data_IF_612112132789
#
_entry.id   IF_612112132789
#
_cell.length_a   1.000
_cell.length_b   1.000
_cell.length_c   1.000
_cell.angle_alpha   90.00
_cell.angle_beta   90.00
_cell.angle_gamma   90.00
#
_symmetry.space_group_name_H-M   'P 1'
#
loop_
_entity.id
_entity.type
_entity.pdbx_description
1 polymer ?
#
# COMPACT_ATOMS: atom_id res chain seq x y z
N UNK A 1 34.85 25.88 -9.51
CA UNK A 1 33.39 25.75 -9.60
C UNK A 1 32.64 25.22 -10.73
N UNK A 2 32.32 23.13 -10.40
CA UNK A 2 32.39 22.21 -11.64
C UNK A 2 30.89 22.56 -12.15
N UNK A 3 30.30 22.98 -13.28
CA UNK A 3 29.04 23.32 -13.42
C UNK A 3 28.50 21.76 -13.63
N UNK A 4 27.74 21.18 -12.86
CA UNK A 4 26.93 20.14 -13.26
C UNK A 4 26.56 20.20 -14.88
N UNK A 5 26.26 19.97 -15.68
CA UNK A 5 25.16 19.99 -16.49
C UNK A 5 24.11 19.31 -16.54
N UNK A 6 22.77 19.47 -16.52
CA UNK A 6 21.64 18.81 -16.18
C UNK A 6 22.19 17.39 -17.49
N UNK A 7 21.88 16.83 -16.51
CA UNK A 7 21.65 15.21 -17.19
C UNK A 7 20.34 15.31 -18.12
N UNK A 8 20.59 15.33 -19.35
CA UNK A 8 19.64 15.13 -20.51
C UNK A 8 19.63 13.55 -20.59
N UNK A 9 17.87 13.45 -20.18
CA UNK A 9 17.42 11.87 -21.18
C UNK A 9 17.73 11.63 -22.22
N UNK A 10 18.60 10.59 -22.20
CA UNK A 10 19.48 10.46 -23.71
C UNK A 10 18.48 9.33 -24.51
N UNK A 11 17.59 8.87 -23.95
CA UNK A 11 17.06 7.91 -24.60
C UNK A 11 14.95 7.90 -23.79
N UNK A 12 14.02 7.78 -24.52
CA UNK A 12 13.03 7.24 -24.07
C UNK A 12 12.73 6.13 -24.50
N UNK A 13 13.14 4.83 -23.46
CA UNK A 13 12.58 3.84 -23.26
C UNK A 13 11.08 3.14 -22.51
N UNK A 14 10.26 2.30 -23.36
CA UNK A 14 9.36 1.59 -22.37
C UNK A 14 10.91 0.27 -21.59
N UNK A 15 9.86 0.10 -20.45
CA UNK A 15 10.53 -0.72 -19.68
C UNK A 15 9.62 -2.14 -19.13
N UNK A 16 8.23 -1.74 -19.21
CA UNK A 16 7.14 -2.18 -19.25
C UNK A 16 5.37 -1.42 -19.19
N UNK A 17 5.03 -2.40 -19.69
CA UNK A 17 3.31 -2.00 -19.71
C UNK A 17 2.41 -2.51 -18.29
N UNK A 18 1.83 -1.42 -17.89
CA UNK A 18 0.72 -1.53 -16.53
C UNK A 18 -0.10 -2.61 -17.12
N UNK A 19 -0.69 -3.45 -16.70
CA UNK A 19 -1.91 -4.36 -17.05
C UNK A 19 -3.34 -3.40 -16.88
N UNK A 20 -4.08 -3.56 -17.85
CA UNK A 20 -5.46 -2.85 -17.61
C UNK A 20 -6.16 -4.10 -17.27
N UNK A 21 -6.05 -4.79 -15.90
CA UNK A 21 -6.85 -5.88 -15.72
C UNK A 21 -8.66 -5.33 -15.82
N UNK A 22 -8.86 -4.16 -15.02
CA UNK A 22 -10.35 -3.79 -14.81
C UNK A 22 -10.68 -2.46 -16.44
N UNK A 23 -11.84 -2.31 -16.36
CA UNK A 23 -12.37 -0.90 -17.03
C UNK A 23 -12.29 0.09 -16.18
N UNK A 24 -12.11 1.21 -16.87
CA UNK A 24 -12.25 2.15 -15.39
C UNK A 24 -13.46 2.43 -14.99
N UNK A 25 -13.81 3.04 -13.83
CA UNK A 25 -15.17 3.05 -13.51
C UNK A 25 -15.27 4.46 -12.63
N UNK A 26 -15.91 4.92 -11.55
CA UNK A 26 -15.83 6.20 -10.53
C UNK A 26 -15.90 5.43 -9.16
N UNK A 27 -15.06 6.01 -8.54
CA UNK A 27 -14.23 5.02 -7.47
C UNK A 27 -12.92 4.36 -7.39
N UNK A 28 -12.47 4.42 -8.85
CA UNK A 28 -10.98 3.98 -8.88
C UNK A 28 -10.22 4.88 -8.71
N UNK A 29 -8.79 4.49 -8.51
CA UNK A 29 -7.80 4.96 -8.16
C UNK A 29 -7.01 5.73 -9.13
N UNK A 30 -6.00 6.40 -9.75
CA UNK A 30 -5.20 6.62 -10.53
C UNK A 30 -4.24 5.54 -10.13
N UNK A 31 -3.64 4.99 -11.22
CA UNK A 31 -2.54 4.28 -11.17
C UNK A 31 -1.60 4.61 -10.19
N UNK A 32 -0.54 4.29 -9.34
CA UNK A 32 0.47 4.53 -8.51
C UNK A 32 1.42 3.52 -8.37
N UNK A 33 2.49 3.83 -7.59
CA UNK A 33 3.65 3.15 -7.80
C UNK A 33 4.38 3.45 -6.60
N UNK A 34 5.37 2.24 -5.97
CA UNK A 34 6.05 3.08 -5.03
C UNK A 34 7.57 2.47 -5.42
N UNK A 35 8.82 2.92 -5.15
CA UNK A 35 10.37 1.94 -5.27
C UNK A 35 10.27 1.47 -3.75
N UNK A 36 10.17 0.15 -3.55
CA UNK A 36 10.45 -0.16 -1.95
C UNK A 36 11.58 -0.62 -1.88
N UNK A 37 12.73 -0.87 -2.90
CA UNK A 37 14.18 -0.54 -2.95
C UNK A 37 14.96 0.14 -4.21
N UNK A 38 16.31 -0.33 -4.55
CA UNK A 38 17.25 0.11 -5.51
C UNK A 38 16.48 -0.66 -6.91
N UNK A 39 16.24 -2.19 -6.54
CA UNK A 39 15.66 -2.69 -7.87
C UNK A 39 14.05 -3.43 -8.01
N UNK A 40 13.38 -2.99 -6.88
CA UNK A 40 12.29 -3.40 -6.74
C UNK A 40 11.12 -2.10 -6.85
N UNK A 41 9.95 -2.71 -7.32
CA UNK A 41 8.84 -1.38 -7.28
C UNK A 41 7.43 -2.17 -7.21
N UNK A 42 6.99 -1.21 -6.26
CA UNK A 42 5.44 -1.99 -6.54
C UNK A 42 4.38 -0.93 -7.56
N UNK A 43 3.34 -1.34 -8.07
CA UNK A 43 2.49 -0.55 -8.83
C UNK A 43 1.74 -0.84 -8.91
N UNK A 44 0.22 -0.17 -9.01
CA UNK A 44 -1.10 -0.43 -8.94
C UNK A 44 -1.86 0.04 -10.08
N UNK A 45 -2.40 -0.45 -10.66
CA UNK A 45 -3.62 0.00 -11.47
C UNK A 45 -4.63 0.85 -10.84
N UNK A 46 -4.94 1.16 -9.81
CA UNK A 46 -6.01 2.13 -8.90
C UNK A 46 -6.92 1.66 -8.98
N UNK A 47 -7.65 -0.28 -9.71
CA UNK A 47 -8.69 -0.81 -9.79
C UNK A 47 -8.86 -1.61 -8.76
N UNK A 48 -7.56 -2.49 -8.24
CA UNK A 48 -7.72 -3.55 -7.27
C UNK A 48 -6.77 -3.96 -7.15
N UNK A 49 -5.32 -4.47 -8.78
CA UNK A 49 -4.25 -5.09 -8.51
C UNK A 49 -3.02 -4.66 -8.11
N UNK A 50 -2.74 -4.79 -6.86
CA UNK A 50 -0.86 -4.73 -7.05
C UNK A 50 -0.16 -5.79 -7.55
N UNK A 51 1.23 -5.06 -8.06
CA UNK A 51 1.91 -5.62 -8.55
C UNK A 51 3.52 -5.13 -8.13
N UNK A 52 4.25 -6.14 -7.87
CA UNK A 52 5.68 -6.46 -7.39
C UNK A 52 6.76 -6.52 -8.98
N UNK A 53 7.28 -5.82 -9.20
CA UNK A 53 8.30 -5.77 -10.36
C UNK A 53 9.52 -5.36 -10.09
N UNK A 54 9.96 -6.58 -10.44
CA UNK A 54 11.51 -6.15 -10.73
C UNK A 54 11.97 -5.17 -11.56
N UNK A 55 12.36 -4.33 -11.39
CA UNK A 55 13.27 -3.31 -12.11
C UNK A 55 14.80 -3.61 -12.71
N UNK A 56 15.37 -4.24 -11.78
CA UNK A 56 17.18 -4.56 -12.15
C UNK A 56 17.63 -3.47 -11.15
N UNK A 57 18.85 -3.00 -11.05
CA UNK A 57 19.40 -2.00 -11.20
C UNK A 57 18.83 -0.61 -12.25
N UNK A 58 18.71 0.32 -11.75
CA UNK A 58 17.60 1.23 -12.27
C UNK A 58 18.78 2.24 -13.00
N UNK A 59 20.27 1.95 -12.55
CA UNK A 59 21.19 2.80 -13.81
C UNK A 59 20.90 1.99 -15.02
N UNK A 60 20.61 0.76 -15.20
CA UNK A 60 20.72 -0.11 -16.37
C UNK A 60 19.25 0.37 -17.41
N UNK A 61 19.40 -0.58 -18.60
CA UNK A 61 18.30 -0.45 -19.15
C UNK A 61 17.32 -1.82 -19.46
N UNK A 62 16.82 -2.51 -18.27
CA UNK A 62 16.69 -3.97 -18.12
C UNK A 62 15.34 -3.84 -18.68
N UNK A 63 14.84 -4.50 -18.84
CA UNK A 63 13.33 -4.26 -19.22
C UNK A 63 13.09 -5.21 -17.77
N UNK A 64 11.65 -4.48 -17.18
CA UNK A 64 11.12 -4.44 -16.23
C UNK A 64 10.12 -6.47 -15.83
N UNK A 65 10.54 -7.25 -15.13
CA UNK A 65 9.77 -8.21 -15.08
C UNK A 65 8.77 -8.34 -13.65
N UNK A 66 7.83 -8.94 -13.89
CA UNK A 66 6.38 -9.14 -13.03
C UNK A 66 7.01 -9.92 -11.89
N UNK A 67 6.87 -10.25 -10.98
CA UNK A 67 7.21 -11.36 -9.42
C UNK A 67 6.23 -11.84 -9.11
N UNK A 68 5.18 -11.02 -8.76
CA UNK A 68 3.89 -10.61 -7.98
C UNK A 68 2.37 -10.18 -8.80
N UNK A 69 2.07 -10.47 -8.80
CA UNK A 69 0.28 -9.64 -9.17
C UNK A 69 -1.31 -10.32 -8.93
N UNK A 70 -1.35 -9.77 -7.65
CA UNK A 70 -2.79 -10.37 -7.04
C UNK A 70 -3.57 -8.90 -6.46
N UNK A 71 -4.91 -9.37 -6.62
CA UNK A 71 -5.93 -8.40 -5.67
C UNK A 71 -5.96 -8.88 -4.28
N UNK A 72 -4.89 -7.83 -4.01
CA UNK A 72 -4.65 -8.53 -1.99
C UNK A 72 -5.88 -7.54 -1.19
N UNK A 73 -6.32 -6.83 -1.48
CA UNK A 73 -7.40 -5.67 -0.41
C UNK A 73 -9.13 -6.40 -0.77
N UNK A 74 -8.86 -7.64 -1.48
CA UNK A 74 -10.12 -8.07 -1.88
C UNK A 74 -10.57 -8.10 -3.27
N UNK A 75 -11.72 -8.69 -3.89
CA UNK A 75 -11.83 -8.67 -5.22
C UNK A 75 -12.39 -7.61 -5.85
N UNK A 76 -11.67 -6.41 -6.66
CA UNK A 76 -12.47 -5.10 -7.07
C UNK A 76 -12.23 -4.21 -6.24
N UNK A 77 -11.32 -3.90 -5.24
CA UNK A 77 -11.29 -3.31 -4.43
C UNK A 77 -10.20 -2.25 -4.73
N UNK A 78 -10.96 -1.14 -5.07
CA UNK A 78 -9.84 -0.24 -5.61
C UNK A 78 -8.98 0.45 -4.47
N UNK A 79 -7.22 0.80 -4.52
CA UNK A 79 -6.43 1.17 -3.83
C UNK A 79 -5.37 2.13 -4.35
N UNK A 80 -4.71 2.89 -3.72
CA UNK A 80 -4.06 3.54 -3.86
C UNK A 80 -2.43 3.03 -3.37
N UNK A 81 -1.36 3.42 -3.40
CA UNK A 81 0.00 2.89 -2.83
C UNK A 81 0.38 4.30 -1.98
N UNK A 82 0.70 4.33 -0.37
CA UNK A 82 0.71 5.18 0.26
C UNK A 82 2.46 4.94 0.68
N UNK A 83 3.06 4.15 0.86
CA UNK A 83 3.99 3.60 1.06
C UNK A 83 4.70 2.61 1.33
N UNK A 84 6.18 1.88 0.78
CA UNK A 84 6.54 0.86 0.64
C UNK A 84 8.06 0.55 0.98
N UNK A 85 8.27 -0.71 1.12
CA UNK A 85 9.98 -0.39 1.80
C UNK A 85 10.45 -2.31 1.51
N UNK A 86 11.32 -2.48 1.36
CA UNK A 86 11.95 -4.00 1.68
C UNK A 86 12.81 -4.32 2.25
N UNK A 87 12.85 -4.98 3.02
CA UNK A 87 13.67 -5.58 3.95
C UNK A 87 14.26 -7.01 3.44
N UNK A 88 15.61 -6.93 3.58
CA UNK A 88 16.71 -7.75 3.42
C UNK A 88 16.32 -8.64 1.88
N UNK A 89 16.06 -7.41 1.30
CA UNK A 89 15.84 -8.14 -0.67
C UNK A 89 14.64 -9.21 -1.03
N UNK A 90 14.05 -9.90 0.75
CA UNK A 90 13.00 -11.28 0.70
C UNK A 90 12.01 -10.59 0.85
N UNK A 91 11.38 -9.27 1.51
CA UNK A 91 10.09 -9.01 2.41
C UNK A 91 9.93 -7.63 1.77
N UNK A 92 9.01 -7.40 1.82
CA UNK A 92 8.39 -6.24 0.86
C UNK A 92 7.18 -5.82 1.43
N UNK A 93 6.99 -4.75 2.82
CA UNK A 93 5.97 -4.29 3.20
C UNK A 93 5.58 -3.34 2.17
N UNK A 94 4.05 -3.15 2.16
CA UNK A 94 3.14 -2.01 1.99
C UNK A 94 1.92 -1.09 2.60
N UNK A 95 1.91 -0.20 2.48
CA UNK A 95 0.79 0.62 2.89
C UNK A 95 -0.26 1.30 1.94
N UNK A 96 -1.53 0.56 1.49
CA UNK A 96 -2.38 0.45 0.47
C UNK A 96 -4.03 1.32 1.49
N UNK A 97 -3.87 2.51 0.72
CA UNK A 97 -5.18 3.22 0.81
C UNK A 97 -6.67 3.05 0.32
N UNK A 98 -7.37 2.47 1.22
CA UNK A 98 -8.85 2.80 0.02
C UNK A 98 -10.06 3.10 0.84
N UNK A 99 -11.03 3.39 0.59
CA UNK A 99 -12.30 4.20 1.27
C UNK A 99 -13.29 3.28 1.44
N UNK A 100 -13.80 2.98 2.47
CA UNK A 100 -15.05 1.97 2.64
C UNK A 100 -16.23 3.36 2.78
N UNK A 101 -16.98 3.10 1.99
CA UNK A 101 -18.03 3.79 1.80
C UNK A 101 -19.51 3.36 2.68
N UNK A 102 -19.86 3.53 3.53
CA UNK A 102 -21.18 2.48 4.84
C UNK A 102 -21.97 2.90 4.41
N UNK A 103 -22.34 4.03 3.47
CA UNK A 103 -23.60 4.33 3.25
C UNK A 103 -24.47 3.49 1.57
N UNK A 104 -23.19 3.35 1.03
CA UNK A 104 -23.25 2.33 -0.34
C UNK A 104 -24.41 0.56 0.51
N UNK A 105 -24.05 0.82 1.54
CA UNK A 105 -24.92 -0.81 2.39
C UNK A 105 -26.07 -1.10 2.53
N UNK A 106 -26.63 0.13 2.74
CA UNK A 106 -28.23 0.19 2.97
C UNK A 106 -28.65 -0.12 4.25
N UNK A 107 -27.95 -0.08 5.35
CA UNK A 107 -28.24 -0.23 6.79
C UNK A 107 -28.14 0.85 7.47
N UNK A 108 -29.36 1.70 7.37
CA UNK A 108 -29.52 3.25 7.52
C UNK A 108 -29.94 2.93 9.32
N UNK A 109 -29.33 2.31 9.96
CA UNK A 109 -29.33 2.41 11.32
C UNK A 109 -27.83 2.55 12.17
N UNK A 110 -26.30 2.64 11.14
CA UNK A 110 -25.21 3.00 11.67
C UNK A 110 -25.09 4.24 12.29
N UNK A 111 -25.04 4.92 13.16
CA UNK A 111 -24.70 5.81 13.75
C UNK A 111 -23.26 6.47 13.80
N UNK A 112 -22.62 6.14 12.42
CA UNK A 112 -20.98 6.00 12.43
C UNK A 112 -20.98 6.88 11.37
N UNK A 113 -19.25 7.06 11.02
CA UNK A 113 -19.23 7.79 10.09
C UNK A 113 -19.01 6.79 8.67
N UNK A 114 -19.59 7.68 7.52
CA UNK A 114 -20.13 7.50 6.31
C UNK A 114 -19.19 6.60 5.80
N UNK A 115 -18.17 7.56 5.91
CA UNK A 115 -16.58 6.62 4.84
C UNK A 115 -15.47 6.81 6.11
N UNK A 116 -15.06 5.56 5.65
CA UNK A 116 -13.62 5.03 6.54
C UNK A 116 -12.57 4.75 5.46
N UNK A 117 -11.22 5.57 6.24
CA UNK A 117 -10.04 4.92 5.35
C UNK A 117 -9.60 3.88 6.09
N UNK A 118 -9.57 3.22 5.24
CA UNK A 118 -8.92 1.82 5.08
C UNK A 118 -7.68 1.56 4.78
N UNK A 119 -6.29 1.40 5.83
CA UNK A 119 -5.06 1.42 5.38
C UNK A 119 -4.93 -0.32 5.80
N UNK A 120 -4.19 -0.74 4.71
CA UNK A 120 -3.89 -2.43 4.48
C UNK A 120 -2.23 -2.11 4.53
N UNK A 121 -1.97 -2.86 5.63
CA UNK A 121 -0.75 -2.99 5.67
C UNK A 121 -0.49 -4.74 5.01
N UNK A 122 0.15 -4.45 3.85
CA UNK A 122 0.61 -6.22 2.92
C UNK A 122 1.91 -6.33 3.30
N UNK A 123 1.98 -7.33 3.59
CA UNK A 123 3.51 -8.27 3.88
C UNK A 123 3.90 -9.14 2.40
N UNK A 124 4.89 -8.87 1.29
CA UNK A 124 5.14 -9.88 0.72
C UNK A 124 6.27 -10.95 0.96
N UNK A 125 6.62 -12.05 0.56
CA UNK A 125 7.82 -12.64 0.77
C UNK A 125 8.05 -13.19 0.00
N UNK A 126 9.53 -14.00 -0.74
CA UNK A 126 10.32 -14.25 -1.55
C UNK A 126 10.19 -16.11 -1.03
N UNK A 127 9.44 -17.19 -1.53
CA UNK A 127 9.69 -18.36 -1.09
C UNK A 127 10.99 -18.91 -1.96
N UNK A 128 11.40 -19.82 -1.72
CA UNK A 128 12.15 -20.65 -2.14
C UNK A 128 12.82 -21.21 -4.04
N UNK A 129 11.41 -20.74 -4.32
CA UNK A 129 11.53 -20.86 -5.50
C UNK A 129 11.96 -19.22 -6.26
N UNK A 130 12.29 -18.21 -5.74
CA UNK A 130 12.00 -16.92 -6.29
C UNK A 130 10.62 -16.53 -6.43
N UNK A 131 9.52 -16.77 -6.14
CA UNK A 131 7.91 -16.70 -6.42
C UNK A 131 7.97 -15.90 -4.81
N UNK A 132 7.18 -14.95 -5.33
CA UNK A 132 6.67 -14.20 -4.41
C UNK A 132 4.87 -13.99 -3.87
N UNK A 133 4.66 -14.13 -2.89
CA UNK A 133 3.63 -14.31 -1.87
C UNK A 133 3.31 -13.64 -1.27
N UNK A 134 1.55 -13.53 -0.84
CA UNK A 134 1.46 -12.46 0.75
C UNK A 134 1.76 -13.61 1.80
N UNK A 135 2.47 -12.87 2.84
CA UNK A 135 2.82 -13.68 4.03
C UNK A 135 1.52 -13.21 4.93
N UNK A 136 1.33 -12.09 5.24
CA UNK A 136 0.36 -11.16 6.29
C UNK A 136 -0.61 -9.86 5.53
N UNK A 137 -1.47 -9.97 5.80
CA UNK A 137 -2.33 -9.13 5.95
C UNK A 137 -2.82 -7.89 7.12
N UNK A 138 -2.83 -7.10 7.18
CA UNK A 138 -3.09 -6.12 8.29
C UNK A 138 -3.75 -4.99 7.96
N UNK A 139 -4.85 -4.43 8.87
CA UNK A 139 -5.68 -3.64 8.68
C UNK A 139 -5.99 -2.76 9.33
N UNK A 140 -5.63 -1.21 9.43
CA UNK A 140 -5.80 -0.28 9.96
C UNK A 140 -7.09 0.65 9.73
N UNK A 141 -8.16 1.00 10.86
CA UNK A 141 -9.22 1.77 10.23
C UNK A 141 -9.37 2.96 10.94
N UNK A 142 -9.99 3.75 10.59
CA UNK A 142 -9.88 5.40 11.20
C UNK A 142 -10.50 6.37 10.43
N UNK A 143 -11.31 7.06 10.70
CA UNK A 143 -12.55 8.20 10.38
C UNK A 143 -11.81 9.34 9.74
N UNK A 144 -12.25 10.47 9.55
CA UNK A 144 -11.51 11.70 9.24
C UNK A 144 -10.51 11.28 8.18
N UNK A 145 -9.59 12.76 8.25
CA UNK A 145 -8.38 12.87 7.64
C UNK A 145 -7.59 11.87 7.98
N UNK A 146 -6.62 11.10 6.85
CA UNK A 146 -5.42 10.74 7.23
C UNK A 146 -4.30 11.49 6.59
N UNK A 147 -3.46 12.40 7.39
CA UNK A 147 -2.19 13.52 6.68
C UNK A 147 -1.19 12.54 6.40
N UNK A 148 -0.58 11.65 7.06
CA UNK A 148 0.15 10.96 6.56
C UNK A 148 0.56 9.74 7.12
N UNK A 149 1.13 8.69 6.78
CA UNK A 149 1.17 7.49 7.21
C UNK A 149 2.42 7.14 6.20
N UNK A 150 3.25 6.56 6.86
CA UNK A 150 4.64 5.68 6.95
C UNK A 150 5.22 4.30 7.39
N UNK A 151 5.76 3.58 6.83
CA UNK A 151 6.30 2.45 7.53
C UNK A 151 7.65 2.80 8.17
N UNK A 152 8.00 2.58 9.44
CA UNK A 152 9.02 2.58 10.10
C UNK A 152 10.22 1.83 9.85
N UNK A 153 11.48 2.44 9.77
CA UNK A 153 13.18 1.39 8.99
C UNK A 153 12.53 0.02 9.39
N UNK A 154 11.98 -0.41 10.61
CA UNK A 154 12.42 -2.11 10.16
C UNK A 154 11.27 -2.92 10.32
N UNK A 155 10.06 -2.11 9.74
CA UNK A 155 8.50 -2.15 9.60
C UNK A 155 7.95 -3.41 10.43
N UNK A 156 8.47 -2.67 11.45
CA UNK A 156 7.89 -3.14 13.19
C UNK A 156 6.75 -2.22 13.47
N UNK A 157 6.30 -1.46 12.86
CA UNK A 157 5.42 -0.17 13.34
C UNK A 157 5.44 0.41 12.40
N UNK A 158 4.00 1.50 12.41
CA UNK A 158 3.37 2.44 11.66
C UNK A 158 3.33 3.56 11.91
N UNK A 159 3.72 5.07 11.84
CA UNK A 159 3.86 6.19 11.83
C UNK A 159 1.96 6.42 11.06
N UNK A 160 1.28 6.67 11.76
CA UNK A 160 -0.06 7.68 11.33
C UNK A 160 0.07 9.09 12.14
N UNK A 161 -0.29 10.20 11.18
CA UNK A 161 -0.81 11.21 11.54
C UNK A 161 -2.08 11.85 10.72
N UNK A 162 -3.47 11.94 12.12
CA UNK A 162 -4.70 12.10 11.51
C UNK A 162 -5.10 12.75 12.35
N UNK A 163 -6.49 13.44 12.21
CA UNK A 163 -7.20 14.25 13.07
C UNK A 163 -7.94 13.19 13.81
N UNK A 164 -8.09 11.90 13.88
CA UNK A 164 -8.90 10.99 14.21
C UNK A 164 -7.87 9.97 14.34
N UNK A 165 -8.45 9.31 15.65
CA UNK A 165 -7.61 7.69 15.85
C UNK A 165 -7.87 6.43 14.76
N UNK A 166 -6.59 6.18 14.56
CA UNK A 166 -6.96 5.06 13.36
C UNK A 166 -6.19 3.34 14.73
N UNK A 167 -7.22 2.49 14.74
CA UNK A 167 -6.73 0.97 15.36
C UNK A 167 -7.14 -0.10 14.16
N UNK A 168 -6.16 -1.07 14.70
CA UNK A 168 -6.38 -2.61 13.59
C UNK A 168 -7.91 -3.02 13.87
N UNK A 169 -7.94 -3.50 12.95
CA UNK A 169 -9.37 -3.86 12.73
C UNK A 169 -9.02 -5.73 12.44
N UNK A 170 -7.74 -5.70 11.26
CA UNK A 170 -7.78 -6.73 11.63
C UNK A 170 -5.69 -7.31 11.08
N UNK A 171 -5.64 -8.28 11.64
CA UNK A 171 -4.25 -8.42 11.77
C UNK A 171 -4.11 -10.03 12.06
N UNK A 172 -3.03 -10.83 10.33
CA UNK A 172 -3.50 -12.00 10.50
C UNK A 172 -2.66 -13.10 11.01
N UNK A 173 -1.55 -12.03 11.58
CA UNK A 173 -0.06 -12.51 12.21
C UNK A 173 -0.48 -12.44 14.09
N UNK A 174 -1.39 -11.43 14.21
CA UNK A 174 -1.36 -11.29 15.95
C UNK A 174 -2.97 -11.24 16.15
N UNK A 175 -3.26 -11.58 17.18
CA UNK A 175 -4.63 -11.10 18.16
C UNK A 175 -4.97 -9.48 18.56
N UNK A 176 -5.76 -9.15 18.02
CA UNK A 176 -5.81 -7.52 18.15
C UNK A 176 -6.61 -7.47 19.63
N UNK A 177 -6.09 -6.65 20.32
CA UNK A 177 -6.21 -6.57 21.88
C UNK A 177 -7.11 -5.16 21.95
N UNK A 178 -7.94 -4.64 22.51
CA UNK A 178 -8.86 -3.62 22.92
C UNK A 178 -8.45 -3.51 24.27
N UNK A 179 -7.21 -1.87 23.94
CA UNK A 179 -7.12 -1.47 25.19
C UNK A 179 -8.50 -1.02 26.04
N UNK A 180 -8.85 -1.76 26.71
CA UNK A 180 -9.96 -0.71 27.52
C UNK A 180 -9.36 1.02 28.03
N UNK A 181 -9.85 1.73 27.34
CA UNK A 181 -9.20 3.16 27.87
C UNK A 181 -10.00 3.68 29.31
N UNK A 182 -9.88 3.42 30.59
CA UNK A 182 -10.28 4.25 31.30
C UNK A 182 -10.33 5.69 31.52
N UNK A 183 -11.31 6.47 31.81
CA UNK A 183 -11.69 7.51 31.56
C UNK A 183 -10.81 8.58 32.26
N UNK A 184 -9.93 9.21 32.26
CA UNK A 184 -9.29 10.07 32.97
C UNK A 184 -9.56 10.32 34.20
N UNK A 185 -9.39 10.69 35.34
CA UNK A 185 -10.30 11.29 36.52
C UNK A 185 -9.78 12.96 36.27
N UNK A 186 -11.41 13.07 36.47
CA UNK A 186 -11.54 14.71 36.25
C UNK A 186 -11.04 14.93 37.77
N UNK A 187 -9.93 15.96 37.56
CA UNK A 187 -9.64 16.70 38.64
C UNK A 187 -9.92 17.97 38.73
#
# INVERSE_FOLDING_TARGET
MLESKPSRVEELREVWELPSHHERRPGHYNPSMSFSSPELVLLTDGAGTLHLVNTGPRAGTAAWEVLFSEEVCGKETPFTILHSRTIDNEEVHCLLLHIDDRSAAGDSKETGPVFLNMVEWVTLVQGDSSTWSVRSVRRLCGPGNLDYTALEDTCSSVYIASDKPFHFTMDSENTIIEEKTEPLPIT
#
